data_IF_550652151754
#
_entry.id   IF_550652151754
#
_cell.length_a   1.000
_cell.length_b   1.000
_cell.length_c   1.000
_cell.angle_alpha   90.00
_cell.angle_beta   90.00
_cell.angle_gamma   90.00
#
_symmetry.space_group_name_H-M   'P 1'
#
loop_
_entity.id
_entity.type
_entity.pdbx_description
1 polymer ?
#
# COMPACT_ATOMS: atom_id res chain seq x y z
N UNK A 1 5.92 15.45 0.04
CA UNK A 1 4.60 15.43 -0.65
C UNK A 1 4.14 15.27 -1.97
N UNK A 2 4.58 16.32 -3.03
CA UNK A 2 5.12 16.60 -4.16
C UNK A 2 5.96 15.11 -4.90
N UNK A 3 6.97 15.08 -4.27
CA UNK A 3 7.54 13.66 -4.73
C UNK A 3 6.95 12.45 -4.72
N UNK A 4 7.00 12.26 -3.77
CA UNK A 4 5.79 10.73 -3.41
C UNK A 4 4.89 10.51 -4.41
N UNK A 5 4.34 11.77 -4.34
CA UNK A 5 2.82 11.42 -5.56
C UNK A 5 3.27 11.21 -6.87
N UNK A 6 4.59 11.99 -7.11
CA UNK A 6 4.85 12.01 -8.55
C UNK A 6 4.91 10.12 -8.70
N UNK A 7 6.20 10.18 -7.82
CA UNK A 7 6.51 8.64 -7.89
C UNK A 7 4.81 7.87 -8.32
N UNK A 8 4.42 7.67 -7.47
CA UNK A 8 2.73 7.19 -7.36
C UNK A 8 2.35 7.39 -8.71
N UNK A 9 2.01 8.25 -9.71
CA UNK A 9 1.95 8.70 -11.01
C UNK A 9 2.68 8.01 -12.10
N UNK A 10 3.90 7.64 -11.70
CA UNK A 10 4.92 7.24 -12.69
C UNK A 10 4.29 5.91 -12.97
N UNK A 11 3.47 5.22 -11.94
CA UNK A 11 3.28 3.77 -12.26
C UNK A 11 1.77 3.94 -13.38
N UNK A 12 2.24 4.04 -15.31
CA UNK A 12 1.40 4.57 -15.68
C UNK A 12 0.82 3.02 -16.61
N UNK A 13 -0.08 3.06 -17.35
CA UNK A 13 -0.69 1.92 -18.40
C UNK A 13 0.40 0.77 -19.22
N UNK A 14 1.38 2.09 -19.44
CA UNK A 14 2.56 1.24 -20.21
C UNK A 14 3.92 0.67 -19.84
N UNK A 15 3.52 0.92 -18.10
CA UNK A 15 4.44 0.48 -17.49
C UNK A 15 5.04 -1.45 -17.49
N UNK A 16 6.20 -1.73 -18.02
CA UNK A 16 6.41 -3.20 -18.30
C UNK A 16 6.33 -3.97 -16.96
N UNK A 17 6.33 -5.08 -16.60
CA UNK A 17 6.48 -5.78 -15.60
C UNK A 17 7.97 -5.78 -14.86
N UNK A 18 8.86 -5.53 -15.78
CA UNK A 18 10.27 -5.29 -15.26
C UNK A 18 10.72 -3.93 -14.72
N UNK A 19 9.66 -3.14 -15.27
CA UNK A 19 10.32 -1.86 -14.70
C UNK A 19 9.04 -1.50 -13.38
N UNK A 20 7.95 -2.34 -13.41
CA UNK A 20 7.36 -2.53 -12.08
C UNK A 20 8.36 -3.03 -11.25
N UNK A 21 9.01 -4.38 -11.18
CA UNK A 21 10.22 -5.12 -10.72
C UNK A 21 10.98 -4.17 -9.85
N UNK A 22 11.48 -3.22 -10.76
CA UNK A 22 12.65 -2.13 -10.07
C UNK A 22 11.94 -0.96 -10.07
N UNK A 23 11.09 -0.78 -9.59
CA UNK A 23 10.82 0.54 -9.58
C UNK A 23 9.70 0.34 -8.09
N UNK A 24 8.79 -0.46 -7.54
CA UNK A 24 8.33 -1.08 -6.68
C UNK A 24 9.39 -0.78 -4.88
N UNK A 25 10.39 -1.57 -5.26
CA UNK A 25 11.54 -1.44 -4.31
C UNK A 25 11.85 0.46 -3.99
N UNK A 26 12.06 1.00 -4.95
CA UNK A 26 12.08 2.06 -4.39
C UNK A 26 11.40 3.32 -3.88
N UNK A 27 10.09 2.82 -4.68
CA UNK A 27 8.53 3.18 -3.90
C UNK A 27 8.62 2.95 -2.47
N UNK A 28 8.81 1.53 -2.16
CA UNK A 28 8.99 1.11 -0.96
C UNK A 28 9.71 1.68 -0.10
N UNK A 29 11.22 1.73 -0.27
CA UNK A 29 12.20 2.44 0.50
C UNK A 29 11.52 3.94 0.77
N UNK A 30 11.30 4.49 -0.43
CA UNK A 30 11.19 5.48 -0.32
C UNK A 30 9.79 6.54 0.72
N UNK A 31 8.63 5.78 0.23
CA UNK A 31 7.73 5.86 1.29
C UNK A 31 7.88 6.05 2.71
N UNK A 32 8.29 4.31 3.35
CA UNK A 32 8.81 3.82 4.63
C UNK A 32 9.59 4.51 5.27
N UNK A 33 10.93 5.16 4.59
CA UNK A 33 12.17 5.60 5.46
C UNK A 33 11.24 7.31 5.13
N UNK A 34 10.64 7.96 4.59
CA UNK A 34 10.36 9.36 4.32
C UNK A 34 8.99 9.88 5.01
N UNK A 35 8.34 8.82 5.30
CA UNK A 35 7.12 9.50 5.45
C UNK A 35 5.94 8.41 6.21
N UNK A 36 5.19 9.24 6.75
CA UNK A 36 4.63 8.32 7.91
C UNK A 36 2.61 8.56 7.81
N UNK A 37 1.78 8.11 8.54
CA UNK A 37 0.38 8.34 8.31
C UNK A 37 -0.48 9.15 9.21
N UNK A 38 -0.63 10.39 9.19
CA UNK A 38 -1.02 11.66 10.54
C UNK A 38 -2.56 11.80 10.62
N UNK A 39 -2.93 10.71 11.57
CA UNK A 39 -4.88 10.60 12.41
C UNK A 39 -4.93 11.29 13.40
N UNK A 40 -5.78 12.46 13.60
CA UNK A 40 -5.91 13.24 14.78
C UNK A 40 -4.33 13.72 14.95
N UNK A 41 -4.03 13.47 16.50
CA UNK A 41 -2.31 13.51 17.34
C UNK A 41 -1.71 12.43 17.28
N UNK A 42 -2.19 11.12 15.75
CA UNK A 42 -0.99 9.98 15.94
C UNK A 42 -0.49 10.09 14.70
N UNK A 43 0.94 9.66 14.96
CA UNK A 43 1.59 9.56 13.60
C UNK A 43 2.15 7.97 13.28
N UNK A 44 1.66 7.51 12.39
CA UNK A 44 1.78 6.15 12.04
C UNK A 44 2.88 5.93 10.87
N UNK A 45 4.13 4.88 11.28
CA UNK A 45 4.76 4.70 10.80
C UNK A 45 4.80 3.10 10.04
N UNK A 46 4.97 3.42 8.83
CA UNK A 46 4.81 2.65 8.03
C UNK A 46 5.91 1.10 8.20
N UNK A 47 5.63 -0.49 8.31
CA UNK A 47 6.75 -1.20 8.43
C UNK A 47 6.24 -2.85 7.65
N UNK A 48 5.22 -2.64 6.97
CA UNK A 48 4.86 -3.58 5.72
C UNK A 48 3.67 -3.00 4.51
N UNK A 49 4.09 -3.42 3.56
CA UNK A 49 3.49 -2.86 2.37
C UNK A 49 3.42 -3.80 1.49
N UNK A 50 2.43 -4.07 0.57
CA UNK A 50 2.25 -4.58 -0.32
C UNK A 50 1.93 -4.00 -1.81
N UNK A 51 2.25 -4.21 -2.90
CA UNK A 51 1.67 -3.57 -3.79
C UNK A 51 1.35 -4.55 -4.79
N UNK A 52 0.20 -4.01 -5.48
CA UNK A 52 -1.07 -4.68 -6.54
C UNK A 52 -1.66 -3.73 -8.12
N UNK A 53 -0.98 -4.25 -8.64
CA UNK A 53 -1.01 -3.53 -10.09
C UNK A 53 -1.31 -4.17 -11.13
N UNK A 54 -2.21 -4.04 -12.22
CA UNK A 54 -2.43 -4.93 -13.38
C UNK A 54 -2.59 -3.51 -14.29
N UNK A 55 -1.85 -3.87 -15.65
CA UNK A 55 -2.19 -3.29 -16.90
C UNK A 55 -2.23 -4.29 -17.97
N UNK A 56 -2.88 -3.87 -19.00
CA UNK A 56 -2.83 -4.86 -20.33
C UNK A 56 -1.44 -5.34 -20.48
N UNK A 57 -0.33 -5.09 -20.42
CA UNK A 57 0.93 -6.25 -20.64
C UNK A 57 1.38 -6.49 -19.42
N UNK A 58 0.62 -6.77 -18.20
CA UNK A 58 0.65 -7.37 -17.01
C UNK A 58 -0.15 -7.80 -16.48
N UNK A 59 -1.40 -8.72 -16.86
CA UNK A 59 -2.41 -8.97 -16.05
C UNK A 59 -1.87 -9.76 -14.74
N UNK A 60 -2.30 -8.91 -14.19
CA UNK A 60 -2.39 -9.14 -12.16
C UNK A 60 -3.39 -8.85 -11.36
N UNK A 61 -4.71 -8.93 -12.70
CA UNK A 61 -6.15 -9.16 -11.29
C UNK A 61 -6.72 -10.35 -11.61
N UNK A 62 -5.83 -11.55 -12.39
CA UNK A 62 -5.71 -12.68 -12.18
C UNK A 62 -5.18 -14.06 -11.51
N UNK A 63 -5.55 -14.81 -10.64
CA UNK A 63 -4.87 -15.51 -9.79
C UNK A 63 -4.85 -17.03 -10.08
N UNK A 64 -3.86 -17.35 -11.22
CA UNK A 64 -3.96 -18.52 -12.09
C UNK A 64 -5.45 -19.09 -12.85
N UNK A 65 -6.27 -19.76 -12.10
CA UNK A 65 -7.47 -19.72 -12.73
C UNK A 65 -8.54 -18.69 -12.69
N UNK A 66 -8.76 -18.28 -13.66
CA UNK A 66 -9.10 -16.74 -14.17
C UNK A 66 -10.77 -15.77 -13.12
N UNK A 67 -10.86 -17.07 -12.05
CA UNK A 67 -12.12 -16.68 -10.91
C UNK A 67 -11.55 -15.93 -9.88
N UNK A 68 -10.61 -16.36 -9.28
CA UNK A 68 -9.87 -15.44 -8.05
C UNK A 68 -9.71 -13.81 -8.63
N UNK A 69 -9.82 -12.63 -8.26
CA UNK A 69 -9.01 -11.41 -8.37
C UNK A 69 -8.20 -11.42 -7.30
N UNK A 70 -6.91 -11.03 -7.96
CA UNK A 70 -5.97 -10.62 -6.84
C UNK A 70 -5.95 -8.80 -6.46
N UNK A 71 -5.70 -8.16 -7.48
CA UNK A 71 -6.32 -7.10 -7.83
C UNK A 71 -7.58 -6.60 -8.16
N UNK A 72 -8.36 -5.30 -8.03
CA UNK A 72 -9.84 -4.61 -8.18
C UNK A 72 -9.76 -3.59 -9.10
N UNK A 73 -10.18 -4.12 -10.10
CA UNK A 73 -10.46 -2.99 -11.17
C UNK A 73 -11.16 -1.75 -10.44
N UNK A 74 -10.62 -0.15 -10.71
CA UNK A 74 -10.81 0.78 -9.72
C UNK A 74 -11.15 2.10 -10.70
N UNK A 75 -11.40 3.08 -10.38
CA UNK A 75 -11.01 4.32 -11.06
C UNK A 75 -10.77 5.19 -10.05
N UNK A 76 -9.56 5.80 -9.56
CA UNK A 76 -9.01 6.36 -8.38
C UNK A 76 -7.60 7.41 -9.34
N UNK A 77 -7.81 8.64 -9.01
CA UNK A 77 -6.14 9.31 -8.81
C UNK A 77 -5.19 8.93 -8.02
N UNK A 78 -3.63 9.37 -8.52
CA UNK A 78 -2.72 8.60 -7.65
C UNK A 78 -2.75 9.37 -6.25
N UNK A 79 -2.44 8.63 -5.28
CA UNK A 79 -2.45 9.27 -3.73
C UNK A 79 -3.99 9.41 -3.12
N UNK A 80 -5.13 8.71 -3.46
CA UNK A 80 -6.04 8.50 -2.92
C UNK A 80 -6.45 7.45 -1.84
N UNK A 81 -6.79 7.12 -1.00
CA UNK A 81 -7.44 5.95 0.06
C UNK A 81 -8.59 5.17 -0.85
N UNK A 82 -8.46 3.78 -0.60
CA UNK A 82 -9.59 3.05 -1.43
C UNK A 82 -8.83 1.80 -0.43
N UNK A 83 -10.69 1.69 -0.13
CA UNK A 83 -10.77 0.78 0.97
C UNK A 83 -11.46 -0.33 0.06
N UNK A 84 -11.21 -1.24 0.62
CA UNK A 84 -12.09 -2.96 0.11
C UNK A 84 -11.85 -4.00 1.62
N UNK A 85 -12.58 -4.57 1.01
CA UNK A 85 -12.54 -5.60 2.17
C UNK A 85 -11.38 -6.51 3.12
N UNK A 86 -10.02 -5.82 2.33
CA UNK A 86 -8.88 -6.71 3.07
C UNK A 86 -8.20 -5.73 3.91
N UNK A 87 -8.84 -4.27 3.36
CA UNK A 87 -7.99 -2.92 4.11
C UNK A 87 -7.56 -1.80 3.23
N UNK A 88 -6.93 -1.37 3.10
CA UNK A 88 -7.19 -0.10 2.13
C UNK A 88 -5.47 0.59 1.63
N UNK A 89 -5.78 0.16 0.41
CA UNK A 89 -4.52 1.27 -0.79
C UNK A 89 -4.25 2.57 -0.66
N UNK A 90 -3.20 2.57 -0.73
CA UNK A 90 -2.64 3.94 -1.50
C UNK A 90 -2.45 3.60 -2.91
N UNK A 91 -3.73 4.63 -3.47
CA UNK A 91 -3.47 4.34 -4.80
C UNK A 91 -2.42 4.84 -5.93
N UNK A 92 -2.43 3.97 -7.37
CA UNK A 92 -1.80 4.27 -8.15
C UNK A 92 -3.11 5.41 -8.93
N UNK A 93 -2.75 5.74 -9.98
CA UNK A 93 -3.09 6.15 -11.34
C UNK A 93 -4.33 4.74 -11.65
N UNK A 94 -5.92 5.41 -12.11
CA UNK A 94 -6.20 3.54 -12.12
C UNK A 94 -7.47 3.89 -12.85
N UNK A 95 -7.72 3.66 -14.24
CA UNK A 95 -8.64 3.12 -15.04
C UNK A 95 -9.18 1.97 -15.29
N UNK A 96 -10.04 1.78 -15.20
CA UNK A 96 -11.21 0.52 -15.19
C UNK A 96 -11.88 0.45 -16.97
N UNK A 97 -11.85 1.58 -17.52
CA UNK A 97 -12.42 1.99 -18.45
C UNK A 97 -10.92 1.11 -19.69
N UNK A 98 -9.67 1.70 -19.18
CA UNK A 98 -8.33 1.22 -20.04
C UNK A 98 -7.93 0.32 -19.57
N UNK A 99 -8.34 -0.21 -18.27
CA UNK A 99 -8.03 -1.82 -17.66
C UNK A 99 -6.47 -1.86 -17.38
N UNK A 100 -6.10 -0.86 -16.55
CA UNK A 100 -4.98 -0.35 -15.38
C UNK A 100 -5.53 0.31 -14.16
N UNK A 101 -4.43 -0.18 -13.38
CA UNK A 101 -4.49 0.43 -12.04
C UNK A 101 -4.43 -0.58 -10.82
N UNK A 102 -4.50 -0.17 -9.47
CA UNK A 102 -4.66 -0.83 -8.35
C UNK A 102 -3.18 0.16 -7.23
N UNK A 103 -2.60 -0.43 -5.89
CA UNK A 103 -2.04 0.93 -5.08
C UNK A 103 -0.59 -0.09 -4.30
N UNK A 104 -1.12 0.76 -3.03
CA UNK A 104 -0.29 0.09 -2.31
C UNK A 104 -0.92 -0.30 -1.06
N UNK A 105 -0.81 -1.60 -0.84
CA UNK A 105 -2.11 -1.91 0.50
C UNK A 105 -0.86 -1.47 1.88
N UNK A 106 -1.62 -1.21 2.65
CA UNK A 106 -0.79 -0.80 4.08
C UNK A 106 -1.03 -2.49 4.93
N UNK A 107 -0.13 -3.15 5.44
CA UNK A 107 -0.37 -3.99 6.23
C UNK A 107 0.31 -4.47 7.55
N UNK A 108 1.56 -3.59 7.97
CA UNK A 108 1.46 -3.29 9.56
C UNK A 108 2.23 -1.69 9.57
N UNK A 109 1.48 -0.93 10.95
CA UNK A 109 2.43 0.25 11.46
C UNK A 109 3.15 -0.14 12.70
N UNK A 110 3.42 1.38 13.19
CA UNK A 110 3.62 1.42 14.39
C UNK A 110 3.39 3.15 14.69
N UNK A 111 2.57 2.76 15.57
CA UNK A 111 2.59 4.60 16.69
C UNK A 111 3.92 4.73 16.66
N UNK A 112 3.93 6.53 16.62
CA UNK A 112 5.55 6.76 15.90
C UNK A 112 5.77 7.19 18.02
N UNK A 113 4.73 7.56 18.84
CA UNK A 113 5.18 7.91 20.10
C UNK A 113 5.67 6.73 21.26
N UNK A 114 4.54 5.45 20.86
CA UNK A 114 4.68 4.64 21.82
C UNK A 114 5.46 3.12 21.54
N UNK A 115 5.40 3.33 20.09
CA UNK A 115 6.00 1.77 19.24
C UNK A 115 5.22 1.05 19.26
N UNK A 116 3.81 1.16 19.34
CA UNK A 116 2.76 -0.17 19.51
C UNK A 116 2.56 -0.36 18.11
N UNK A 117 2.66 -1.81 17.65
CA UNK A 117 2.43 -2.47 16.35
C UNK A 117 1.15 -2.60 16.34
N UNK A 118 1.11 -2.52 15.18
CA UNK A 118 -0.54 -2.57 14.38
C UNK A 118 -0.36 -3.75 13.43
N UNK A 119 -0.39 -4.89 13.43
CA UNK A 119 -0.40 -5.99 12.09
C UNK A 119 -1.11 -7.01 11.98
N UNK A 120 -1.60 -6.39 10.21
CA UNK A 120 -2.65 -6.98 9.79
C UNK A 120 -3.30 -6.18 8.70
N UNK A 121 -4.05 -6.19 7.40
CA UNK A 121 -4.48 -4.75 7.16
C UNK A 121 -5.42 -3.84 7.58
N UNK A 122 -6.53 -5.22 8.02
CA UNK A 122 -7.64 -4.43 8.30
C UNK A 122 -7.81 -4.25 9.93
N UNK A 123 -6.64 -4.73 10.34
CA UNK A 123 -6.45 -3.86 11.80
C UNK A 123 -5.58 -2.34 11.47
N UNK A 124 -4.85 -2.44 10.58
CA UNK A 124 -4.18 -0.88 10.25
C UNK A 124 -5.26 -0.07 9.92
N UNK A 125 -6.25 -0.75 8.94
CA UNK A 125 -7.69 0.53 8.79
C UNK A 125 -8.39 0.78 10.42
N UNK A 126 -8.50 -0.06 10.88
CA UNK A 126 -9.29 0.15 12.00
C UNK A 126 -8.66 1.35 13.41
N UNK A 127 -6.89 0.62 13.25
CA UNK A 127 -6.30 1.76 13.95
C UNK A 127 -5.89 3.16 13.36
N UNK A 128 -6.09 3.13 12.74
CA UNK A 128 -5.79 4.62 11.60
C UNK A 128 -6.53 5.51 11.54
N UNK A 129 -7.70 4.64 11.76
CA UNK A 129 -9.77 5.48 11.22
C UNK A 129 -10.44 4.93 12.83
N UNK A 130 -9.88 4.79 13.99
CA UNK A 130 -10.39 4.37 15.30
C UNK A 130 -10.63 5.36 15.80
N UNK A 131 -10.49 6.75 15.63
CA UNK A 131 -11.11 7.65 16.33
C UNK A 131 -12.96 7.80 15.81
N UNK A 132 -13.50 7.31 17.16
CA UNK A 132 -14.88 6.93 16.52
C UNK A 132 -15.75 8.21 15.61
N UNK A 133 -15.45 7.14 14.37
CA UNK A 133 -16.86 8.42 13.33
C UNK A 133 -17.75 8.57 13.89
N UNK A 134 -18.27 9.75 14.68
CA UNK A 134 -19.92 9.96 14.76
C UNK A 134 -20.07 10.00 13.50
N UNK A 135 -20.99 9.29 13.84
CA UNK A 135 -21.83 8.92 12.81
C UNK A 135 -23.38 9.92 12.38
N UNK A 136 -23.36 10.95 13.58
CA UNK A 136 -24.25 12.23 13.46
C UNK A 136 -22.78 13.35 13.60
N UNK A 137 -22.02 12.99 13.57
CA UNK A 137 -20.94 14.31 13.69
C UNK A 137 -19.90 13.85 12.90
N UNK A 138 -19.10 15.26 11.69
CA UNK A 138 -18.09 15.04 11.33
C UNK A 138 -17.06 14.92 12.37
N UNK A 139 -16.28 13.89 12.53
CA UNK A 139 -15.08 13.53 12.71
C UNK A 139 -13.59 14.41 12.38
N UNK A 140 -12.77 14.50 13.18
CA UNK A 140 -11.22 14.98 12.86
C UNK A 140 -11.25 14.76 11.30
N UNK A 141 -10.33 15.20 10.30
CA UNK A 141 -10.10 15.16 8.99
C UNK A 141 -9.47 14.04 8.77
N UNK A 142 -9.74 13.33 7.38
CA UNK A 142 -9.28 11.65 7.09
C UNK A 142 -7.75 11.51 7.36
N UNK A 143 -7.37 10.46 7.33
CA UNK A 143 -5.59 10.36 7.82
C UNK A 143 -5.08 10.94 6.48
N UNK A 144 -3.97 11.59 6.54
CA UNK A 144 -3.08 12.35 5.16
C UNK A 144 -1.85 11.80 5.75
N UNK A 145 -0.90 11.39 4.59
CA UNK A 145 0.56 10.95 4.49
C UNK A 145 0.91 12.61 4.95
N UNK A 146 2.27 12.60 5.36
CA UNK A 146 2.81 13.18 6.09
C UNK A 146 4.77 13.00 5.54
N UNK A 147 5.01 13.56 5.15
CA UNK A 147 6.89 13.58 5.47
C UNK A 147 7.04 13.95 7.06
N UNK A 148 7.84 12.97 7.12
CA UNK A 148 8.62 12.85 8.44
C UNK A 148 10.12 13.12 8.45
N UNK A 149 10.86 12.94 7.62
CA UNK A 149 12.35 13.00 7.61
C UNK A 149 12.45 11.71 7.41
N UNK A 150 14.16 11.38 7.10
CA UNK A 150 14.80 10.15 6.95
C UNK A 150 14.40 9.22 8.11
N UNK A 151 14.26 8.08 8.24
CA UNK A 151 14.10 7.16 9.45
C UNK A 151 15.24 6.80 10.01
N UNK A 152 16.30 6.03 8.17
CA UNK A 152 17.53 5.48 8.28
C UNK A 152 16.89 3.90 8.26
N UNK A 153 15.91 3.57 8.19
CA UNK A 153 15.36 2.03 7.81
C UNK A 153 16.22 0.95 7.07
N UNK A 154 16.50 -0.15 7.39
CA UNK A 154 16.57 -1.15 6.34
C UNK A 154 15.30 -1.93 5.99
N UNK A 155 15.40 -2.22 4.96
CA UNK A 155 14.33 -3.10 4.30
C UNK A 155 14.83 -4.58 4.22
N UNK A 156 14.12 -5.44 4.58
CA UNK A 156 14.55 -7.24 4.15
C UNK A 156 14.34 -7.26 2.31
N UNK A 157 15.09 -8.52 2.06
CA UNK A 157 14.90 -8.78 0.69
C UNK A 157 13.31 -9.01 0.42
N UNK A 158 12.60 -8.72 -0.77
CA UNK A 158 11.49 -8.34 -1.17
C UNK A 158 10.92 -9.36 -1.31
N UNK A 159 10.06 -9.48 -0.61
CA UNK A 159 9.05 -11.26 -0.67
C UNK A 159 7.90 -11.46 -1.41
N UNK A 160 7.46 -12.60 -1.48
CA UNK A 160 5.80 -12.60 -1.96
C UNK A 160 5.06 -12.75 -1.41
N UNK A 161 3.81 -11.69 -1.72
CA UNK A 161 2.42 -11.55 -1.21
C UNK A 161 1.93 -12.39 -0.73
N UNK A 162 1.47 -11.88 0.93
CA UNK A 162 0.95 -12.64 1.72
C UNK A 162 -0.70 -13.31 1.46
N UNK A 163 -0.50 -14.44 1.39
CA UNK A 163 -2.49 -14.93 0.92
C UNK A 163 -2.09 -14.96 -0.64
N UNK A 164 -1.22 -14.58 -1.49
CA UNK A 164 -1.34 -14.80 -2.81
C UNK A 164 -0.63 -15.92 -3.11
N UNK A 165 0.33 -16.42 -2.67
CA UNK A 165 1.56 -17.55 -2.83
C UNK A 165 0.96 -18.79 -3.68
N UNK A 166 0.13 -19.13 -3.11
CA UNK A 166 -0.62 -20.06 -3.63
C UNK A 166 -1.36 -20.20 -5.26
N UNK A 167 -1.77 -18.91 -5.61
CA UNK A 167 -2.33 -18.33 -6.90
C UNK A 167 -1.54 -17.18 -7.94
N UNK A 168 -0.75 -16.62 -7.26
CA UNK A 168 -0.04 -15.99 -8.08
C UNK A 168 1.31 -16.77 -8.76
N UNK A 169 0.66 -16.48 -10.34
CA UNK A 169 1.01 -17.21 -11.17
C UNK A 169 2.86 -16.98 -11.58
N UNK A 170 3.14 -15.66 -10.79
CA UNK A 170 4.34 -14.78 -11.21
C UNK A 170 5.05 -14.69 -10.16
N UNK A 171 4.69 -15.13 -9.02
CA UNK A 171 4.94 -14.94 -7.58
C UNK A 171 5.80 -13.84 -7.66
N UNK A 172 5.39 -12.44 -7.80
CA UNK A 172 5.89 -11.47 -7.68
C UNK A 172 6.40 -11.26 -6.20
N UNK A 173 7.69 -10.78 -5.81
CA UNK A 173 8.35 -10.42 -4.76
C UNK A 173 8.19 -8.98 -4.34
N UNK A 174 6.67 -8.64 -4.01
CA UNK A 174 5.95 -6.96 -4.11
C UNK A 174 5.63 -6.72 -2.67
N UNK A 175 5.82 -7.97 -1.30
CA UNK A 175 5.95 -7.44 0.01
C UNK A 175 7.52 -7.04 0.14
N UNK A 176 7.28 -5.70 0.83
CA UNK A 176 8.40 -5.14 1.47
C UNK A 176 8.33 -4.83 3.07
N UNK A 177 9.34 -5.31 3.61
CA UNK A 177 8.95 -4.94 4.96
C UNK A 177 10.20 -4.56 5.61
N UNK A 178 10.17 -3.71 6.73
CA UNK A 178 11.04 -3.44 7.50
C UNK A 178 11.98 -4.34 8.50
N UNK A 179 13.01 -4.08 8.60
CA UNK A 179 13.90 -5.04 9.32
C UNK A 179 13.43 -4.95 10.69
N UNK A 180 13.39 -6.25 11.57
CA UNK A 180 13.70 -5.59 13.19
C UNK A 180 11.80 -5.58 13.33
N UNK A 181 10.89 -5.06 12.33
CA UNK A 181 9.74 -5.02 12.67
C UNK A 181 8.56 -6.04 12.90
N UNK A 182 7.58 -5.92 13.29
CA UNK A 182 6.17 -7.78 12.96
C UNK A 182 5.84 -7.13 11.50
N UNK A 183 5.41 -8.28 11.68
CA UNK A 183 4.86 -8.62 10.22
C UNK A 183 3.89 -9.28 9.82
N UNK A 184 2.58 -9.38 9.22
CA UNK A 184 1.58 -10.14 9.23
C UNK A 184 1.38 -11.46 9.01
N UNK A 185 2.41 -12.12 8.63
CA UNK A 185 2.98 -13.53 8.48
C UNK A 185 1.84 -14.47 9.36
#
# INVERSE_FOLDING_TARGET
>A
MKELKLMLESVTRQTTKEEIDARFPIIARYIMDNYGIKSGDRLYLLNEIEFYYYNPLYDDLRAGSSKSLITYKRNAAAGCWFFHDYGVDLTFNSSSAEGFGGGILIRSVEDSITHAATVGPVKCVNEIWDDAVDAFSPTAPNPFVVRIGERGITLNEPDTRVTVDKVDRYKSRWNFTVCGKKTSR
#
